data_IF_669449452835
#
_entry.id   IF_669449452835
#
_cell.length_a   1.000
_cell.length_b   1.000
_cell.length_c   1.000
_cell.angle_alpha   90.00
_cell.angle_beta   90.00
_cell.angle_gamma   90.00
#
_symmetry.space_group_name_H-M   'P 1'
#
loop_
_entity.id
_entity.type
_entity.pdbx_description
1 polymer ?
#
# COMPACT_ATOMS: atom_id res chain seq x y z
N UNK A 1 0.88 -1.60 -30.13
CA UNK A 1 0.82 -1.72 -28.46
C UNK A 1 -0.19 -2.64 -28.66
N UNK A 2 -0.31 -4.15 -28.00
CA UNK A 2 -1.33 -4.94 -27.23
C UNK A 2 -1.39 -4.61 -25.68
N UNK A 3 -3.12 -4.56 -25.12
CA UNK A 3 -2.85 -4.64 -23.65
C UNK A 3 -3.14 -6.30 -23.01
N UNK A 4 -2.72 -6.46 -22.59
CA UNK A 4 -2.35 -7.64 -21.45
C UNK A 4 -2.82 -7.82 -19.96
N UNK A 5 -2.86 -6.79 -19.67
CA UNK A 5 -2.96 -6.84 -17.58
C UNK A 5 -3.57 -5.32 -17.33
N UNK A 6 -4.35 -5.25 -16.24
CA UNK A 6 -5.24 -3.88 -15.46
C UNK A 6 -5.11 -5.40 -14.46
N UNK A 7 -4.50 -3.91 -13.23
CA UNK A 7 -4.89 -4.21 -11.68
C UNK A 7 -5.17 -2.98 -10.99
N UNK A 8 -6.27 -2.43 -10.31
CA UNK A 8 -6.69 -1.71 -9.53
C UNK A 8 -6.79 -2.35 -8.26
N UNK A 9 -5.88 -2.24 -6.99
CA UNK A 9 -6.35 -2.07 -5.46
C UNK A 9 -7.04 -0.53 -4.98
N UNK A 10 -7.75 -0.90 -4.66
CA UNK A 10 -8.86 0.54 -3.86
C UNK A 10 -9.01 0.33 -2.47
N UNK A 11 -8.30 1.12 -1.48
CA UNK A 11 -8.71 1.03 0.10
C UNK A 11 -9.19 2.27 0.45
N UNK A 12 -10.17 1.97 1.21
CA UNK A 12 -10.45 3.42 1.63
C UNK A 12 -10.69 2.85 3.17
N UNK A 13 -11.19 4.36 4.40
CA UNK A 13 -11.20 4.22 5.28
C UNK A 13 -12.39 5.23 5.93
N UNK A 14 -13.59 4.63 6.32
CA UNK A 14 -14.05 6.20 6.71
C UNK A 14 -14.60 5.41 8.54
N UNK A 15 -15.50 6.40 9.19
CA UNK A 15 -16.36 6.40 10.04
C UNK A 15 -17.49 5.59 9.55
N UNK A 16 -17.49 4.56 10.28
CA UNK A 16 -18.76 3.73 10.24
C UNK A 16 -19.87 4.24 11.51
N UNK A 17 -19.38 4.82 12.31
CA UNK A 17 -20.01 5.27 13.97
C UNK A 17 -19.11 6.33 14.70
N UNK A 18 -19.37 7.02 15.91
CA UNK A 18 -18.64 7.84 16.55
C UNK A 18 -17.34 7.28 17.22
N UNK A 19 -17.60 5.57 16.99
CA UNK A 19 -16.75 5.17 18.04
C UNK A 19 -16.28 3.44 17.11
N UNK A 20 -16.05 4.01 15.54
CA UNK A 20 -15.91 2.86 14.77
C UNK A 20 -15.30 2.83 13.61
N UNK A 21 -14.31 2.64 12.75
CA UNK A 21 -14.24 2.72 11.76
C UNK A 21 -14.36 1.59 10.89
N UNK A 22 -14.38 1.60 9.61
CA UNK A 22 -14.39 0.47 8.31
C UNK A 22 -13.22 1.06 7.72
N UNK A 23 -12.68 0.12 7.28
CA UNK A 23 -11.79 -0.23 6.41
C UNK A 23 -11.49 -0.85 5.41
N UNK A 24 -11.86 -0.77 4.22
CA UNK A 24 -12.20 -1.43 3.15
C UNK A 24 -10.71 -1.65 1.70
N UNK A 25 -10.56 -2.82 1.68
CA UNK A 25 -9.61 -3.38 0.71
C UNK A 25 -10.28 -3.93 -0.90
N UNK A 26 -10.51 -3.23 -1.77
CA UNK A 26 -10.89 -4.07 -3.00
C UNK A 26 -9.89 -3.88 -4.05
N UNK A 27 -9.36 -5.31 -4.51
CA UNK A 27 -9.26 -5.56 -5.73
C UNK A 27 -9.73 -5.83 -6.90
N UNK A 28 -10.07 -5.46 -8.01
CA UNK A 28 -10.39 -5.10 -8.86
C UNK A 28 -9.13 -5.49 -10.24
N UNK A 29 -9.30 -6.93 -10.88
CA UNK A 29 -8.13 -6.73 -12.13
C UNK A 29 -8.91 -8.00 -13.18
N UNK A 30 -7.72 -8.06 -13.89
CA UNK A 30 -7.96 -9.12 -14.91
C UNK A 30 -9.04 -10.41 -14.70
N UNK A 31 -8.15 -10.84 -14.09
CA UNK A 31 -8.20 -12.33 -13.49
C UNK A 31 -9.02 -12.12 -11.83
N UNK A 32 -9.15 -11.61 -11.35
CA UNK A 32 -9.82 -11.45 -9.83
C UNK A 32 -10.34 -10.15 -9.81
N UNK A 33 -11.44 -10.33 -9.00
CA UNK A 33 -12.46 -9.73 -7.77
C UNK A 33 -12.54 -9.51 -6.76
N UNK A 34 -12.09 -9.06 -5.65
CA UNK A 34 -12.38 -9.76 -4.19
C UNK A 34 -12.56 -7.46 -3.41
N UNK A 35 -13.13 -8.56 -2.42
CA UNK A 35 -13.06 -7.20 -1.34
C UNK A 35 -12.68 -7.86 0.12
N UNK A 36 -11.72 -7.05 0.84
CA UNK A 36 -11.56 -7.31 2.21
C UNK A 36 -12.09 -6.46 3.28
N UNK A 37 -12.49 -6.15 4.23
CA UNK A 37 -12.63 -5.56 5.11
C UNK A 37 -12.18 -5.48 6.39
N UNK A 38 -12.24 -4.55 7.20
CA UNK A 38 -12.10 -4.76 9.03
C UNK A 38 -13.14 -3.47 9.24
N UNK A 39 -13.64 -3.86 10.91
CA UNK A 39 -14.39 -2.94 11.55
C UNK A 39 -13.12 -2.77 12.70
N UNK A 40 -12.93 -1.74 13.45
CA UNK A 40 -12.11 -1.33 14.29
C UNK A 40 -12.54 -0.29 15.41
N UNK A 41 -13.02 -0.71 16.59
CA UNK A 41 -12.68 0.26 17.51
C UNK A 41 -11.85 1.57 16.98
N UNK A 42 -11.94 2.61 17.47
CA UNK A 42 -11.69 4.08 17.23
C UNK A 42 -10.29 4.07 18.42
N UNK A 43 -10.45 3.79 19.30
CA UNK A 43 -9.74 4.31 20.43
C UNK A 43 -8.46 3.56 20.52
N UNK A 44 -8.39 2.24 20.19
CA UNK A 44 -7.31 1.08 20.66
C UNK A 44 -6.98 0.74 19.02
N UNK A 45 -7.94 0.61 18.23
CA UNK A 45 -8.08 -0.04 16.83
C UNK A 45 -8.05 -1.30 17.02
N UNK A 46 -8.78 -2.20 18.28
CA UNK A 46 -8.70 -3.30 18.15
C UNK A 46 -10.06 -3.83 16.91
N UNK A 47 -9.49 -4.69 16.45
CA UNK A 47 -10.42 -5.62 15.26
C UNK A 47 -11.65 -6.08 15.77
N UNK A 48 -12.52 -5.21 15.34
CA UNK A 48 -14.39 -5.79 16.11
C UNK A 48 -14.79 -6.64 15.15
N UNK A 49 -14.87 -6.61 13.84
CA UNK A 49 -15.11 -7.56 12.81
C UNK A 49 -14.26 -7.71 11.75
N UNK A 50 -14.26 -8.64 10.89
CA UNK A 50 -13.44 -9.01 9.40
C UNK A 50 -14.06 -9.85 8.50
N UNK A 51 -13.95 -9.60 7.27
CA UNK A 51 -14.44 -10.60 6.43
C UNK A 51 -13.63 -10.41 5.35
N UNK A 52 -13.44 -11.10 4.23
CA UNK A 52 -13.73 -10.87 2.44
C UNK A 52 -14.56 -11.56 2.03
N UNK A 53 -14.84 -11.12 0.53
CA UNK A 53 -15.94 -11.47 -0.04
C UNK A 53 -15.79 -11.82 -1.63
N UNK A 54 -15.61 -12.94 -2.38
CA UNK A 54 -14.65 -13.51 -3.50
C UNK A 54 -15.56 -13.56 -4.82
N UNK A 55 -15.54 -12.66 -5.10
CA UNK A 55 -17.09 -12.14 -6.80
C UNK A 55 -16.26 -12.94 -7.64
N UNK A 56 -15.02 -12.66 -8.59
CA UNK A 56 -14.40 -13.77 -9.16
C UNK A 56 -13.07 -13.99 -9.12
N UNK A 57 -12.73 -15.43 -9.31
CA UNK A 57 -10.78 -15.66 -9.22
C UNK A 57 -10.77 -16.56 -9.87
N UNK A 58 -9.66 -16.99 -10.36
CA UNK A 58 -9.19 -18.61 -10.78
C UNK A 58 -8.89 -19.15 -9.85
N UNK A 59 -8.63 -18.92 -8.75
CA UNK A 59 -7.96 -19.86 -7.29
C UNK A 59 -9.40 -20.02 -6.20
N UNK A 60 -10.03 -19.10 -6.14
CA UNK A 60 -10.82 -19.04 -4.91
C UNK A 60 -11.60 -19.31 -5.98
N UNK A 61 -13.46 -19.98 -4.83
CA UNK A 61 -14.34 -20.04 -4.50
C UNK A 61 -15.15 -18.88 -4.46
N UNK A 62 -15.82 -18.57 -4.91
CA UNK A 62 -16.87 -17.16 -4.96
C UNK A 62 -17.82 -17.02 -3.87
N UNK A 63 -18.23 -16.64 -2.63
CA UNK A 63 -18.57 -16.18 -1.53
C UNK A 63 -18.24 -15.69 -0.84
N UNK A 64 -18.76 -14.88 0.48
CA UNK A 64 -18.36 -14.36 1.49
C UNK A 64 -18.21 -15.60 2.87
N UNK A 65 -16.78 -14.66 3.41
CA UNK A 65 -16.13 -15.77 4.06
C UNK A 65 -15.87 -14.48 5.58
N UNK A 66 -16.39 -14.89 6.98
CA UNK A 66 -16.02 -14.00 8.17
C UNK A 66 -14.49 -14.43 8.12
N UNK A 67 -14.33 -13.73 9.15
CA UNK A 67 -12.35 -13.87 9.72
C UNK A 67 -12.68 -13.63 11.31
N UNK A 68 -12.93 -15.00 11.46
CA UNK A 68 -13.32 -14.48 13.44
C UNK A 68 -11.55 -14.29 14.13
N UNK A 69 -10.90 -15.10 13.24
CA UNK A 69 -9.61 -15.36 14.05
C UNK A 69 -9.21 -13.98 13.75
N UNK A 70 -9.00 -13.15 13.19
CA UNK A 70 -8.24 -11.74 13.24
C UNK A 70 -9.32 -10.74 13.77
N UNK A 71 -10.29 -11.40 14.74
CA UNK A 71 -10.98 -10.56 16.12
C UNK A 71 -9.71 -10.25 17.17
N UNK A 72 -9.76 -8.90 17.72
CA UNK A 72 -9.38 -8.40 19.01
C UNK A 72 -7.90 -8.55 18.15
N UNK A 73 -7.10 -8.67 16.97
CA UNK A 73 -6.05 -8.01 16.45
C UNK A 73 -6.17 -6.69 16.61
N UNK A 74 -4.76 -6.13 16.76
CA UNK A 74 -4.78 -4.49 17.03
C UNK A 74 -4.20 -4.24 15.59
N UNK A 75 -5.44 -3.28 14.58
CA UNK A 75 -5.05 -2.97 13.80
C UNK A 75 -3.99 -1.47 13.23
N UNK A 76 -2.79 -1.99 14.12
CA UNK A 76 -1.99 -0.70 14.03
C UNK A 76 -0.25 -1.65 13.84
N UNK A 77 0.73 -0.67 14.01
CA UNK A 77 2.06 -1.41 13.64
C UNK A 77 2.29 -2.01 14.69
N UNK A 78 2.85 -3.47 13.98
CA UNK A 78 3.22 -4.92 14.48
C UNK A 78 2.20 -5.86 14.10
N UNK A 79 0.81 -5.90 13.65
CA UNK A 79 0.09 -6.14 13.47
C UNK A 79 0.63 -7.40 12.42
N UNK A 80 1.57 -7.74 11.61
CA UNK A 80 1.84 -8.57 10.63
C UNK A 80 2.12 -9.87 11.03
N UNK A 81 2.93 -10.13 12.57
CA UNK A 81 3.45 -11.22 12.72
C UNK A 81 1.75 -11.68 13.45
N UNK A 82 0.91 -11.55 14.08
CA UNK A 82 -0.42 -12.19 14.49
C UNK A 82 -1.46 -12.20 13.17
N UNK A 83 -1.64 -11.42 12.58
CA UNK A 83 -2.03 -11.70 10.79
C UNK A 83 -1.27 -12.78 10.27
N UNK A 84 -0.37 -12.95 9.93
CA UNK A 84 0.62 -14.27 10.02
C UNK A 84 0.06 -15.39 10.18
N UNK A 85 -0.04 -15.47 11.72
CA UNK A 85 -0.73 -16.53 12.49
C UNK A 85 -1.74 -16.90 12.78
N UNK A 86 -2.85 -15.94 12.47
CA UNK A 86 -4.15 -16.05 12.21
C UNK A 86 -4.59 -16.76 11.49
N UNK A 87 -3.67 -16.28 10.14
CA UNK A 87 -4.40 -16.32 8.36
C UNK A 87 -3.18 -16.87 8.08
N UNK A 88 -2.89 -18.62 8.90
CA UNK A 88 -1.63 -19.00 8.39
C UNK A 88 -1.83 -20.03 7.35
N UNK A 89 -2.36 -20.54 6.70
CA UNK A 89 -3.02 -21.46 5.91
C UNK A 89 -2.61 -20.77 4.51
N UNK A 90 -1.81 -21.52 3.23
CA UNK A 90 -0.91 -20.72 2.32
C UNK A 90 -2.35 -20.16 1.29
N UNK A 91 -3.24 -20.45 1.31
CA UNK A 91 -4.75 -20.31 0.33
C UNK A 91 -4.91 -18.99 1.18
N UNK A 92 -4.60 -18.65 2.10
CA UNK A 92 -5.31 -17.47 2.59
C UNK A 92 -4.23 -16.56 2.51
N UNK A 93 -2.84 -16.26 1.66
CA UNK A 93 -2.16 -15.65 1.52
C UNK A 93 -3.35 -13.85 0.85
N UNK A 94 -3.55 -14.19 -0.10
CA UNK A 94 -4.54 -12.53 -0.74
C UNK A 94 -5.15 -12.26 0.34
N UNK A 95 -5.80 -13.18 1.02
CA UNK A 95 -7.06 -12.45 2.00
C UNK A 95 -6.00 -11.79 3.25
N UNK A 96 -4.80 -12.21 3.44
CA UNK A 96 -4.14 -11.61 4.19
C UNK A 96 -3.17 -9.91 3.74
N UNK A 97 -3.09 -10.15 2.23
CA UNK A 97 -3.01 -9.05 1.42
C UNK A 97 -3.81 -7.93 2.06
N UNK A 98 -5.21 -8.37 1.66
CA UNK A 98 -6.33 -7.27 1.43
C UNK A 98 -6.39 -6.87 3.06
N UNK A 99 -6.38 -7.83 4.19
CA UNK A 99 -6.63 -7.33 5.66
C UNK A 99 -5.49 -6.45 6.17
N UNK A 100 -4.04 -6.82 5.63
CA UNK A 100 -3.14 -5.71 5.90
C UNK A 100 -2.91 -4.75 4.80
N UNK A 101 -3.45 -4.12 3.64
CA UNK A 101 -3.69 -3.19 3.25
C UNK A 101 -4.75 -2.17 4.02
N UNK A 102 -5.93 -2.90 4.66
CA UNK A 102 -7.07 -2.15 5.61
C UNK A 102 -6.29 -1.27 6.32
N UNK A 103 -5.28 -2.48 7.08
CA UNK A 103 -4.62 -1.72 8.25
C UNK A 103 -3.86 -0.81 8.05
N UNK A 104 -3.00 -0.53 7.19
CA UNK A 104 -2.39 0.50 6.67
C UNK A 104 -2.79 1.59 6.88
N UNK A 105 -4.39 1.49 5.67
CA UNK A 105 -4.97 2.52 5.18
C UNK A 105 -5.72 3.02 6.98
N UNK A 106 -5.68 2.27 7.81
CA UNK A 106 -6.42 2.62 8.76
C UNK A 106 -4.86 3.56 9.79
N UNK A 107 -3.41 2.75 9.37
CA UNK A 107 -2.49 3.47 10.09
C UNK A 107 -2.57 5.08 9.69
N UNK A 108 -2.73 5.32 8.03
CA UNK A 108 -2.93 6.95 7.59
C UNK A 108 -4.32 7.86 7.83
N UNK A 109 -5.35 6.85 8.00
CA UNK A 109 -6.39 7.65 8.64
C UNK A 109 -6.31 7.98 10.24
N UNK A 110 -5.21 7.82 10.90
CA UNK A 110 -5.43 8.05 12.26
C UNK A 110 -4.85 9.98 11.82
N UNK A 111 -4.27 10.22 11.15
CA UNK A 111 -4.17 11.64 11.31
C UNK A 111 -5.52 12.62 11.30
N UNK A 112 -6.67 11.71 11.12
CA UNK A 112 -7.72 12.85 11.02
C UNK A 112 -8.54 12.51 12.75
N UNK A 113 -8.05 11.31 13.32
CA UNK A 113 -8.86 10.95 14.65
C UNK A 113 -7.77 10.84 15.71
N UNK A 114 -6.76 11.61 15.79
CA UNK A 114 -5.50 11.64 16.33
C UNK A 114 -6.10 12.15 17.88
N UNK A 115 -7.08 12.98 18.25
CA UNK A 115 -7.38 13.32 19.37
C UNK A 115 -8.24 11.83 20.09
N UNK A 116 -8.66 11.43 19.36
CA UNK A 116 -9.92 10.21 19.48
C UNK A 116 -8.82 8.76 20.24
N UNK A 117 -7.34 8.84 19.49
CA UNK A 117 -6.29 7.70 19.96
C UNK A 117 -5.33 8.78 20.97
N UNK A 118 -5.42 9.82 21.67
CA UNK A 118 -5.52 10.40 22.94
C UNK A 118 -4.31 11.36 22.61
N UNK A 119 -3.81 11.76 21.51
CA UNK A 119 -2.83 12.70 21.40
C UNK A 119 -3.38 13.87 21.68
N UNK A 120 -2.76 14.67 22.56
CA UNK A 120 -2.81 16.04 23.02
C UNK A 120 -3.20 17.05 21.80
N UNK A 121 -2.54 17.05 20.79
CA UNK A 121 -2.22 17.92 19.76
C UNK A 121 -1.63 17.51 18.42
N UNK A 122 -1.67 18.41 17.55
CA UNK A 122 -0.73 17.94 16.40
C UNK A 122 0.45 17.52 16.65
N UNK A 123 1.48 18.71 17.03
CA UNK A 123 2.44 18.57 17.50
C UNK A 123 2.92 17.28 18.22
N UNK A 124 1.78 16.64 18.91
CA UNK A 124 2.21 15.77 20.09
C UNK A 124 2.05 14.17 19.33
N UNK A 125 1.20 14.23 18.39
CA UNK A 125 1.29 13.23 16.83
C UNK A 125 2.22 13.47 16.52
N UNK A 126 2.44 14.12 15.49
CA UNK A 126 3.99 14.45 14.81
C UNK A 126 5.31 13.87 15.42
N UNK A 127 4.88 14.32 16.77
CA UNK A 127 6.57 14.25 17.34
C UNK A 127 6.40 12.59 17.63
N UNK A 128 5.26 11.54 17.89
CA UNK A 128 5.35 10.11 18.13
C UNK A 128 5.68 10.00 16.39
N UNK A 129 4.91 10.03 15.63
CA UNK A 129 5.76 9.26 14.05
C UNK A 129 6.92 9.81 13.91
N UNK A 130 7.68 10.92 14.29
CA UNK A 130 8.91 11.17 13.98
C UNK A 130 9.78 10.03 14.69
N UNK A 131 9.30 9.93 16.19
CA UNK A 131 10.01 8.47 16.32
C UNK A 131 9.76 6.83 15.96
N UNK A 132 8.46 6.78 15.85
CA UNK A 132 8.15 5.70 15.72
C UNK A 132 8.74 5.09 14.16
N UNK A 133 8.87 6.23 13.13
CA UNK A 133 9.46 6.10 11.86
C UNK A 133 10.32 6.04 11.41
N UNK A 134 11.30 6.46 12.65
CA UNK A 134 12.62 7.15 12.46
C UNK A 134 13.28 5.48 11.34
N UNK A 135 14.09 5.84 10.45
CA UNK A 135 14.38 4.76 9.89
C UNK A 135 13.90 4.36 8.44
N UNK A 136 12.73 4.23 8.36
CA UNK A 136 11.32 3.97 7.56
C UNK A 136 11.85 4.36 6.50
N UNK A 137 11.97 5.42 5.90
CA UNK A 137 12.00 5.94 4.44
C UNK A 137 12.93 7.00 5.00
N UNK A 138 13.05 8.29 3.69
CA UNK A 138 14.30 9.09 3.24
C UNK A 138 14.14 10.20 3.79
N UNK A 139 12.40 10.71 4.20
CA UNK A 139 11.84 11.97 5.26
C UNK A 139 12.17 11.50 6.53
N UNK A 140 11.80 10.22 7.17
CA UNK A 140 11.96 9.72 9.06
C UNK A 140 13.29 9.78 8.94
N UNK A 141 14.42 9.52 7.81
CA UNK A 141 15.96 9.30 7.73
C UNK A 141 16.40 10.44 7.77
N UNK A 142 16.00 11.73 7.61
CA UNK A 142 16.42 12.90 7.62
C UNK A 142 15.77 13.87 7.89
N UNK A 143 15.07 14.01 8.99
CA UNK A 143 13.93 14.86 9.53
C UNK A 143 14.40 16.11 10.01
N UNK A 144 15.52 16.61 9.60
CA UNK A 144 16.78 18.03 10.07
C UNK A 144 16.86 18.33 8.86
N UNK A 145 16.23 17.54 7.37
CA UNK A 145 16.05 18.37 6.02
C UNK A 145 14.82 18.31 5.62
N UNK A 146 13.62 17.90 6.37
CA UNK A 146 12.50 18.57 6.27
C UNK A 146 11.69 20.19 6.06
N UNK A 147 11.55 20.64 5.38
CA UNK A 147 10.70 22.09 5.67
C UNK A 147 9.78 22.54 5.98
N UNK A 148 9.31 22.06 6.22
CA UNK A 148 7.80 21.71 6.95
C UNK A 148 7.06 20.74 7.95
N UNK A 149 5.91 21.47 8.91
CA UNK A 149 5.37 19.89 9.54
C UNK A 149 4.18 19.46 8.67
N UNK A 150 4.01 18.15 9.29
CA UNK A 150 3.10 17.40 8.42
C UNK A 150 1.32 17.59 8.38
N UNK A 151 1.35 18.51 9.04
CA UNK A 151 0.03 19.23 9.24
C UNK A 151 0.30 20.90 8.65
N UNK A 152 0.87 21.38 8.21
CA UNK A 152 1.19 22.35 7.18
C UNK A 152 1.08 21.30 5.58
N UNK A 153 1.11 20.49 5.57
CA UNK A 153 1.43 19.10 4.31
C UNK A 153 0.14 18.99 3.99
N UNK A 154 -0.75 18.33 5.18
CA UNK A 154 -1.95 17.65 4.98
C UNK A 154 -2.87 19.52 5.36
N UNK A 155 -2.66 19.98 5.27
CA UNK A 155 -3.43 21.17 5.39
C UNK A 155 -5.15 20.79 6.32
N UNK A 156 -5.54 22.44 6.39
CA UNK A 156 -6.74 22.39 7.27
C UNK A 156 -7.99 21.76 6.64
N UNK A 157 -8.07 20.04 6.40
CA UNK A 157 -9.05 19.66 5.82
C UNK A 157 -9.37 18.24 6.85
N UNK A 158 -10.29 19.13 8.02
CA UNK A 158 -11.00 18.05 9.00
C UNK A 158 -12.06 16.99 7.92
N UNK A 159 -12.09 16.07 8.39
CA UNK A 159 -12.53 15.17 7.68
C UNK A 159 -13.93 14.57 8.60
N UNK A 160 -15.37 14.17 7.92
CA UNK A 160 -16.40 13.58 9.11
C UNK A 160 -16.57 12.16 8.78
N UNK A 161 -16.40 11.92 7.50
CA UNK A 161 -16.63 10.98 7.32
C UNK A 161 -15.77 10.06 6.50
N UNK A 162 -15.40 10.28 5.08
CA UNK A 162 -14.17 9.44 4.48
C UNK A 162 -12.81 9.71 4.72
N UNK A 163 -12.07 9.17 5.65
CA UNK A 163 -10.81 9.81 6.47
C UNK A 163 -9.76 9.16 5.20
N UNK A 164 -9.37 7.97 4.67
CA UNK A 164 -8.68 7.64 3.84
C UNK A 164 -8.83 6.82 2.61
N UNK A 165 -8.16 7.71 1.76
CA UNK A 165 -8.28 6.63 0.39
C UNK A 165 -6.88 6.28 -0.54
N UNK A 166 -6.80 5.35 -0.96
CA UNK A 166 -5.26 4.84 -1.52
C UNK A 166 -5.66 3.75 -2.81
N UNK A 167 -5.19 4.25 -3.67
CA UNK A 167 -5.23 3.02 -5.23
C UNK A 167 -4.05 2.95 -5.64
N UNK A 168 -3.76 1.69 -6.30
CA UNK A 168 -2.54 1.46 -6.68
C UNK A 168 -3.29 0.81 -8.32
N UNK A 169 -2.70 1.38 -9.42
CA UNK A 169 -3.26 0.95 -10.33
C UNK A 169 -2.11 0.47 -11.32
N UNK A 170 -2.38 -0.58 -12.02
CA UNK A 170 -1.19 -1.19 -12.82
C UNK A 170 -1.27 -1.71 -14.21
N UNK A 171 -1.45 -1.18 -15.13
CA UNK A 171 -1.24 -1.67 -16.50
C UNK A 171 0.11 -2.10 -17.00
N UNK A 172 -0.45 -3.10 -18.41
CA UNK A 172 0.78 -3.87 -18.57
C UNK A 172 0.60 -4.00 -19.85
N UNK A 173 1.06 -3.43 -21.11
CA UNK A 173 0.89 -3.68 -22.29
C UNK A 173 1.63 -4.52 -22.92
N UNK A 174 1.92 -5.27 -24.30
CA UNK A 174 2.93 -5.82 -25.04
C UNK A 174 3.48 -4.93 -26.29
N UNK A 175 4.41 -4.46 -26.02
CA UNK A 175 4.85 -3.80 -27.00
C UNK A 175 6.48 -4.20 -28.07
N UNK A 176 5.69 -5.22 -29.26
CA UNK A 176 7.11 -5.63 -29.93
C UNK A 176 7.18 -6.98 -29.14
N UNK A 177 8.79 -7.18 -29.11
CA UNK A 177 9.58 -7.83 -28.02
C UNK A 177 9.44 -7.42 -26.55
N UNK A 178 8.59 -6.61 -26.27
CA UNK A 178 9.10 -6.16 -24.78
C UNK A 178 7.44 -6.10 -24.36
N UNK A 179 7.25 -5.83 -23.01
CA UNK A 179 6.12 -5.50 -22.35
C UNK A 179 6.43 -3.93 -21.80
N UNK A 180 5.56 -3.21 -21.72
CA UNK A 180 5.56 -1.83 -21.06
C UNK A 180 4.90 -2.37 -19.88
N UNK A 181 5.27 -1.81 -18.23
CA UNK A 181 4.44 -1.90 -17.35
C UNK A 181 3.95 -0.54 -16.77
N UNK A 182 3.01 0.03 -16.62
CA UNK A 182 2.70 1.24 -16.10
C UNK A 182 2.25 1.14 -14.60
N UNK A 183 2.93 1.81 -13.42
CA UNK A 183 2.23 1.92 -11.97
C UNK A 183 1.97 3.08 -11.62
N UNK A 184 0.88 3.79 -11.25
CA UNK A 184 0.40 4.48 -10.01
C UNK A 184 -0.21 3.69 -8.92
N UNK A 185 0.91 4.66 -8.01
CA UNK A 185 0.27 4.79 -6.32
C UNK A 185 -0.23 6.06 -6.31
N UNK A 186 -1.61 6.53 -5.66
CA UNK A 186 -1.80 7.61 -5.36
C UNK A 186 -2.67 7.29 -3.86
N UNK A 187 -2.69 8.42 -3.20
CA UNK A 187 -3.52 8.16 -1.67
C UNK A 187 -3.87 9.24 -1.47
N UNK A 188 -4.25 9.70 -0.16
CA UNK A 188 -4.24 10.98 0.25
C UNK A 188 -3.49 12.19 0.00
N UNK A 189 -2.44 11.74 0.39
CA UNK A 189 -0.82 11.84 0.73
C UNK A 189 -0.22 11.96 -0.11
N UNK A 190 -0.01 11.20 -0.77
CA UNK A 190 0.97 10.71 -1.78
C UNK A 190 0.59 10.52 -3.27
N UNK A 191 1.61 10.81 -4.22
CA UNK A 191 1.16 10.69 -5.84
C UNK A 191 2.77 9.99 -6.27
N UNK A 192 2.72 9.30 -6.73
CA UNK A 192 3.91 8.53 -7.37
C UNK A 192 3.39 7.83 -8.98
N UNK A 193 3.85 7.83 -9.93
CA UNK A 193 3.90 6.93 -10.76
C UNK A 193 5.32 6.44 -11.47
N UNK A 194 5.06 5.20 -12.06
CA UNK A 194 6.59 4.24 -12.35
C UNK A 194 6.33 4.12 -13.94
N UNK A 195 6.92 4.02 -14.82
CA UNK A 195 7.21 3.24 -15.51
C UNK A 195 8.39 1.72 -15.84
N UNK A 196 8.42 0.69 -16.23
CA UNK A 196 9.19 -0.01 -16.26
C UNK A 196 9.14 -1.03 -17.61
N UNK A 197 9.92 -1.20 -18.39
CA UNK A 197 9.94 -1.91 -19.70
C UNK A 197 10.74 -3.13 -19.41
N UNK A 198 10.09 -4.42 -19.39
CA UNK A 198 10.86 -5.76 -19.47
C UNK A 198 11.11 -6.39 -20.43
N UNK A 199 11.50 -7.61 -20.89
CA UNK A 199 11.96 -8.26 -22.26
C UNK A 199 11.29 -9.28 -22.08
N UNK A 200 10.82 -10.19 -23.09
CA UNK A 200 10.09 -11.57 -23.03
C UNK A 200 10.49 -12.26 -21.86
N UNK A 201 11.73 -12.24 -21.14
CA UNK A 201 11.69 -12.92 -20.05
C UNK A 201 11.90 -12.22 -19.02
N UNK A 202 11.45 -11.34 -19.01
CA UNK A 202 10.62 -10.32 -17.51
C UNK A 202 12.15 -9.65 -17.44
N UNK A 203 12.84 -9.62 -17.53
CA UNK A 203 14.28 -8.67 -17.14
C UNK A 203 13.77 -6.76 -17.47
N UNK A 204 14.55 -6.54 -16.73
CA UNK A 204 14.27 -5.13 -16.94
C UNK A 204 15.26 -4.43 -17.61
N UNK A 205 14.71 -3.55 -18.76
CA UNK A 205 15.55 -3.24 -19.20
C UNK A 205 15.59 -1.51 -19.40
N UNK A 206 14.38 -0.80 -19.10
CA UNK A 206 14.22 0.44 -18.65
C UNK A 206 13.34 0.86 -17.58
N UNK A 207 13.69 1.65 -16.94
CA UNK A 207 13.05 1.93 -15.58
C UNK A 207 13.11 3.49 -14.86
N UNK A 208 11.81 4.04 -14.80
CA UNK A 208 11.90 5.60 -14.12
C UNK A 208 10.69 5.48 -13.66
N UNK A 209 10.49 6.48 -12.61
CA UNK A 209 9.62 6.65 -11.63
C UNK A 209 9.31 8.40 -11.46
N UNK A 210 8.16 9.37 -11.02
CA UNK A 210 8.04 10.42 -11.05
C UNK A 210 7.01 10.40 -9.73
N UNK A 211 7.55 12.03 -9.26
CA UNK A 211 6.66 11.94 -7.99
C UNK A 211 5.70 13.37 -8.30
N UNK A 212 4.50 12.74 -8.36
CA UNK A 212 3.13 14.58 -8.65
C UNK A 212 3.24 14.53 -6.92
N UNK A 213 2.69 14.13 -6.20
CA UNK A 213 2.65 14.61 -4.81
C UNK A 213 3.08 13.79 -3.71
N UNK A 214 3.90 14.65 -2.61
CA UNK A 214 4.71 14.12 -1.52
C UNK A 214 4.91 15.15 -0.46
N UNK A 215 4.71 14.52 0.62
CA UNK A 215 4.83 15.54 1.93
C UNK A 215 5.94 16.30 1.92
N UNK A 216 7.29 15.91 1.61
CA UNK A 216 8.87 16.38 1.66
C UNK A 216 9.06 16.46 0.71
N UNK A 217 10.08 17.80 0.01
CA UNK A 217 11.09 17.94 -1.13
C UNK A 217 12.08 16.89 -1.41
N UNK A 218 12.63 16.38 -0.29
CA UNK A 218 13.66 14.92 -0.65
C UNK A 218 13.17 13.74 -0.54
N UNK A 219 11.76 13.84 -0.94
CA UNK A 219 10.82 12.67 -1.40
C UNK A 219 11.20 11.84 -2.99
N UNK A 220 10.99 13.26 -3.36
CA UNK A 220 11.13 13.07 -5.30
C UNK A 220 12.71 12.89 -5.79
N UNK A 221 13.46 12.96 -4.57
CA UNK A 221 14.89 12.30 -5.08
C UNK A 221 14.68 10.71 -5.26
N UNK A 222 13.77 9.67 -4.48
CA UNK A 222 13.78 8.53 -4.87
C UNK A 222 13.65 8.05 -6.07
N UNK A 223 12.95 8.59 -6.99
CA UNK A 223 13.37 8.05 -8.80
C UNK A 223 14.58 7.73 -8.83
N UNK A 224 15.88 8.26 -8.68
CA UNK A 224 17.25 7.80 -8.38
C UNK A 224 17.22 6.07 -8.28
N UNK A 225 16.19 5.61 -7.45
CA UNK A 225 16.40 4.42 -7.00
C UNK A 225 15.56 3.45 -8.59
N UNK A 226 15.42 3.56 -9.19
CA UNK A 226 14.97 3.24 -10.21
C UNK A 226 15.71 2.24 -10.89
N UNK A 227 17.21 3.10 -11.66
CA UNK A 227 18.29 2.22 -12.23
C UNK A 227 18.71 1.16 -11.31
N UNK A 228 18.67 1.13 -10.16
CA UNK A 228 18.82 -0.64 -9.88
C UNK A 228 17.85 -2.05 -10.27
N UNK A 229 17.02 -1.54 -10.66
CA UNK A 229 15.85 -2.41 -11.61
C UNK A 229 16.57 -2.81 -12.54
N UNK A 230 17.40 -2.00 -13.08
CA UNK A 230 17.71 -2.86 -14.38
C UNK A 230 18.65 -3.58 -14.45
N UNK A 231 18.09 -4.72 -15.76
CA UNK A 231 18.82 -6.26 -15.26
C UNK A 231 17.99 -7.54 -14.19
N UNK A 232 17.37 -6.73 -13.83
CA UNK A 232 16.64 -7.72 -12.46
C UNK A 232 15.44 -8.31 -13.08
N UNK A 233 14.65 -9.16 -12.24
CA UNK A 233 14.16 -9.85 -12.44
C UNK A 233 12.44 -9.56 -11.16
N UNK A 234 11.69 -8.28 -11.63
CA UNK A 234 11.00 -7.98 -10.47
C UNK A 234 9.95 -8.75 -10.18
N UNK A 235 9.14 -9.66 -10.71
CA UNK A 235 8.35 -10.51 -10.60
C UNK A 235 9.16 -11.90 -9.34
N UNK A 236 10.23 -11.77 -9.62
CA UNK A 236 10.81 -12.80 -8.76
C UNK A 236 11.37 -11.81 -7.12
N UNK A 237 11.39 -11.14 -6.94
CA UNK A 237 11.37 -10.38 -5.40
C UNK A 237 10.27 -10.57 -4.75
N UNK A 238 10.78 -11.00 -3.58
CA UNK A 238 9.52 -10.63 -2.22
C UNK A 238 9.48 -8.58 -2.02
N UNK A 239 8.63 -8.13 -1.35
CA UNK A 239 8.40 -7.38 -0.90
C UNK A 239 9.73 -6.92 -0.05
N UNK A 240 10.38 -7.68 0.73
CA UNK A 240 11.53 -6.98 1.47
C UNK A 240 12.80 -6.33 0.65
N UNK A 241 13.44 -7.70 -0.43
CA UNK A 241 13.90 -7.43 -1.32
C UNK A 241 14.04 -5.81 -2.10
N UNK A 242 12.86 -5.76 -2.19
CA UNK A 242 12.42 -4.66 -3.34
C UNK A 242 11.99 -3.24 -2.86
N UNK A 243 11.95 -3.33 -1.17
CA UNK A 243 12.48 -2.13 -0.12
C UNK A 243 13.64 -1.96 -0.44
N UNK A 244 14.57 -2.96 -0.24
CA UNK A 244 16.28 -2.73 -0.47
C UNK A 244 16.59 -2.08 -1.18
N UNK A 245 16.06 -2.68 -2.77
CA UNK A 245 16.65 -1.88 -3.98
C UNK A 245 15.39 -0.48 -4.04
N UNK A 246 14.57 -0.26 -3.62
CA UNK A 246 14.09 0.96 -3.71
C UNK A 246 15.08 1.70 -2.43
N UNK A 247 15.67 1.54 -1.71
CA UNK A 247 16.48 2.39 -1.38
C UNK A 247 16.62 2.20 0.32
N UNK A 248 15.70 1.38 1.01
CA UNK A 248 15.89 1.21 2.20
C UNK A 248 15.25 2.50 3.06
N UNK A 249 16.34 2.85 4.23
CA UNK A 249 15.73 4.08 4.92
C UNK A 249 16.39 5.25 3.96
N UNK A 250 17.08 5.10 2.74
CA UNK A 250 17.44 6.16 1.99
C UNK A 250 16.46 6.56 0.74
N UNK A 251 15.30 5.30 1.37
CA UNK A 251 14.16 5.14 0.03
C UNK A 251 13.61 5.19 0.35
N UNK A 252 11.98 4.75 -0.22
CA UNK A 252 10.56 5.34 -0.28
C UNK A 252 9.71 3.96 0.00
N UNK A 253 9.19 3.81 0.54
CA UNK A 253 8.46 2.86 0.96
C UNK A 253 7.25 2.83 0.07
N UNK A 254 6.92 3.62 -0.39
CA UNK A 254 5.34 3.86 -1.56
C UNK A 254 6.28 3.36 -3.26
N UNK A 255 7.05 3.73 -3.24
CA UNK A 255 7.99 3.20 -4.57
C UNK A 255 8.27 1.63 -4.75
N UNK A 256 8.35 0.72 -3.49
CA UNK A 256 8.35 -0.63 -3.16
C UNK A 256 6.93 -1.18 -3.40
N UNK A 257 6.26 -0.35 -3.15
CA UNK A 257 4.84 -0.98 -2.76
C UNK A 257 4.45 -1.29 -4.27
N UNK A 258 4.27 0.05 -4.99
CA UNK A 258 3.81 -0.11 -6.58
C UNK A 258 4.77 -0.98 -7.47
N UNK A 259 6.22 -0.98 -7.41
CA UNK A 259 7.12 -1.92 -7.78
C UNK A 259 6.32 -3.24 -7.81
N UNK A 260 6.59 -3.82 -6.12
CA UNK A 260 5.87 -4.93 -6.03
C UNK A 260 4.33 -5.40 -6.72
N UNK A 261 3.79 -4.40 -7.19
CA UNK A 261 2.47 -4.56 -7.38
C UNK A 261 2.58 -4.74 -9.18
N UNK A 262 3.76 -3.78 -9.51
CA UNK A 262 4.01 -4.26 -10.79
C UNK A 262 5.02 -5.80 -11.02
N UNK A 263 6.02 -6.08 -10.03
CA UNK A 263 5.84 -7.88 -9.92
C UNK A 263 5.30 -8.89 -9.66
N UNK A 264 4.03 -8.47 -9.56
CA UNK A 264 2.88 -9.18 -9.45
C UNK A 264 2.29 -9.59 -10.49
N UNK A 265 1.60 -8.40 -10.92
CA UNK A 265 1.17 -8.10 -12.39
C UNK A 265 1.78 -8.92 -13.29
N UNK A 266 3.28 -8.65 -13.44
CA UNK A 266 4.39 -9.52 -14.81
C UNK A 266 3.77 -11.07 -14.50
N UNK A 267 4.37 -11.16 -13.32
CA UNK A 267 4.22 -13.05 -13.11
C UNK A 267 3.01 -13.23 -13.99
N UNK A 268 1.81 -12.57 -13.57
CA UNK A 268 0.37 -13.03 -14.50
C UNK A 268 0.65 -13.02 -15.86
N UNK A 269 1.50 -12.10 -16.86
CA UNK A 269 1.74 -11.89 -18.16
C UNK A 269 2.38 -13.02 -18.48
N UNK A 270 3.56 -13.07 -17.49
CA UNK A 270 4.85 -13.69 -18.37
C UNK A 270 4.30 -15.28 -18.16
N UNK A 271 3.78 -15.72 -17.24
CA UNK A 271 2.93 -17.19 -17.22
C UNK A 271 2.10 -17.70 -18.29
N UNK A 272 1.67 -16.64 -19.37
CA UNK A 272 0.89 -17.02 -20.60
C UNK A 272 1.62 -17.48 -21.19
#
# INVERSE_FOLDING_TARGET
MHYMYHSNINTTVEFLSDDRLKAQCTILSTDQELVGWIITDIKDLNILQAAWEVYRSPVYTAGYYELPEVVGINAFLQSGPQLKKSLSVPDQQLTRELISECIKGVIQAETFFYKERGFRSQEDYEAFWNQVYVDSCLCFSNLDKNEGSWFEYVGDAPRSHNLFNRSHIVDIYRIEDSFSIMGTFIDSFHELNIQIRIDTEGKVIAAEAEYTRAPERICYTNSRHMEKLIGCRIQEFNKKDLILIAGGAEGCSHLADIIYAAGKASRVVLAK
#
